data_IF_942734218485
#
_entry.id   IF_942734218485
#
_cell.length_a   1.000
_cell.length_b   1.000
_cell.length_c   1.000
_cell.angle_alpha   90.00
_cell.angle_beta   90.00
_cell.angle_gamma   90.00
#
_symmetry.space_group_name_H-M   'P 1'
#
loop_
_entity.id
_entity.type
_entity.pdbx_description
1 polymer ?
#
# COMPACT_ATOMS: atom_id res chain seq x y z
N UNK A 1 -56.60 34.37 -6.94
CA UNK A 1 -55.46 35.44 -6.67
C UNK A 1 -54.36 35.11 -8.08
N UNK A 2 -54.25 35.37 -8.95
CA UNK A 2 -53.00 35.25 -10.06
C UNK A 2 -52.14 36.02 -9.67
N UNK A 3 -50.72 35.20 -8.76
CA UNK A 3 -49.69 36.08 -9.01
C UNK A 3 -49.08 36.15 -10.19
N UNK A 4 -49.01 37.10 -11.03
CA UNK A 4 -48.16 37.44 -12.00
C UNK A 4 -46.47 37.84 -11.43
N UNK A 5 -45.80 36.90 -11.69
CA UNK A 5 -44.66 36.63 -11.55
C UNK A 5 -43.57 37.74 -12.48
N UNK A 6 -43.33 38.74 -13.04
CA UNK A 6 -43.12 39.72 -14.01
C UNK A 6 -41.19 39.72 -13.27
N UNK A 7 -40.55 38.48 -14.44
CA UNK A 7 -39.32 38.50 -14.22
C UNK A 7 -38.48 39.36 -15.37
N UNK A 8 -38.13 40.64 -14.95
CA UNK A 8 -37.57 41.94 -15.42
C UNK A 8 -36.75 41.01 -16.35
N UNK A 9 -36.40 42.21 -17.62
CA UNK A 9 -35.29 41.25 -18.80
C UNK A 9 -34.38 41.51 -17.89
N UNK A 10 -33.84 42.66 -17.38
CA UNK A 10 -32.84 42.68 -16.37
C UNK A 10 -32.41 41.51 -15.37
N UNK A 11 -33.32 41.19 -14.84
CA UNK A 11 -33.14 40.02 -13.76
C UNK A 11 -32.34 38.84 -14.76
N UNK A 12 -33.37 38.19 -16.14
CA UNK A 12 -32.91 37.25 -16.57
C UNK A 12 -31.68 37.49 -17.06
N UNK A 13 -31.10 38.86 -17.83
CA UNK A 13 -29.99 39.16 -18.09
C UNK A 13 -28.58 38.47 -16.91
N UNK A 14 -28.98 39.01 -15.66
CA UNK A 14 -28.02 39.08 -14.20
C UNK A 14 -28.18 37.35 -14.68
N UNK A 15 -28.92 36.66 -14.32
CA UNK A 15 -29.05 35.23 -14.19
C UNK A 15 -28.07 34.64 -15.64
N UNK A 16 -28.47 34.86 -16.17
CA UNK A 16 -27.52 34.17 -17.59
C UNK A 16 -26.28 34.71 -17.73
N UNK A 17 -25.52 35.82 -17.45
CA UNK A 17 -24.71 36.45 -17.07
C UNK A 17 -23.63 35.67 -15.91
N UNK A 18 -24.06 35.43 -14.43
CA UNK A 18 -24.01 34.78 -13.52
C UNK A 18 -23.86 33.28 -13.87
N UNK A 19 -24.79 32.65 -14.57
CA UNK A 19 -24.49 31.34 -15.18
C UNK A 19 -23.70 31.12 -16.52
N UNK A 20 -22.88 32.23 -16.49
CA UNK A 20 -21.88 32.04 -17.68
C UNK A 20 -20.36 32.14 -16.84
N UNK A 21 -20.45 33.30 -16.28
CA UNK A 21 -19.49 33.54 -15.39
C UNK A 21 -19.29 32.10 -14.23
N UNK A 22 -19.91 31.32 -13.67
CA UNK A 22 -20.02 30.19 -13.29
C UNK A 22 -19.62 29.16 -13.88
N UNK A 23 -20.01 29.10 -15.63
CA UNK A 23 -19.56 28.22 -15.92
C UNK A 23 -18.33 27.90 -16.86
N UNK A 24 -18.04 29.21 -16.87
CA UNK A 24 -16.05 30.09 -17.36
C UNK A 24 -15.65 29.34 -16.01
N UNK A 25 -15.89 30.03 -14.80
CA UNK A 25 -15.03 29.44 -13.85
C UNK A 25 -14.96 27.82 -13.41
N UNK A 26 -15.96 27.09 -13.46
CA UNK A 26 -16.11 25.91 -13.64
C UNK A 26 -14.99 24.95 -14.69
N UNK A 27 -14.66 25.84 -15.89
CA UNK A 27 -14.11 25.15 -17.00
C UNK A 27 -12.54 25.56 -16.54
N UNK A 28 -12.41 26.52 -16.06
CA UNK A 28 -11.22 27.23 -15.99
C UNK A 28 -10.10 26.35 -14.59
N UNK A 29 -11.34 26.16 -13.18
CA UNK A 29 -10.55 25.40 -12.66
C UNK A 29 -10.82 23.78 -13.11
N UNK A 30 -11.10 22.94 -13.80
CA UNK A 30 -11.26 21.89 -14.61
C UNK A 30 -9.94 21.58 -15.51
N UNK A 31 -9.86 22.67 -15.83
CA UNK A 31 -8.50 22.88 -16.32
C UNK A 31 -7.00 22.91 -16.07
N UNK A 32 -7.31 23.13 -14.85
CA UNK A 32 -6.12 23.77 -13.57
C UNK A 32 -5.84 22.48 -13.13
N UNK A 33 -7.03 21.96 -12.52
CA UNK A 33 -6.80 20.61 -12.02
C UNK A 33 -6.31 19.41 -13.13
N UNK A 34 -6.33 19.23 -14.29
CA UNK A 34 -6.30 18.38 -14.91
C UNK A 34 -4.98 18.79 -15.41
N UNK A 35 -4.60 19.93 -15.39
CA UNK A 35 -2.84 19.92 -15.53
C UNK A 35 -1.78 19.76 -14.50
N UNK A 36 -2.42 19.76 -12.80
CA UNK A 36 -1.63 19.42 -11.84
C UNK A 36 -1.98 18.21 -11.79
N UNK A 37 -2.68 17.57 -12.25
CA UNK A 37 -2.80 15.92 -12.39
C UNK A 37 -1.71 15.37 -12.99
N UNK A 38 -1.83 15.98 -14.34
CA UNK A 38 -0.97 15.79 -15.37
C UNK A 38 0.31 15.59 -15.34
N UNK A 39 0.96 17.05 -14.55
CA UNK A 39 2.16 17.02 -14.02
C UNK A 39 2.67 15.78 -13.16
N UNK A 40 1.78 15.98 -11.79
CA UNK A 40 2.07 14.79 -10.79
C UNK A 40 1.98 13.46 -11.43
N UNK A 41 1.27 12.73 -12.26
CA UNK A 41 1.21 11.44 -12.81
C UNK A 41 2.85 11.68 -13.91
N UNK A 42 3.15 12.73 -14.33
CA UNK A 42 4.57 12.83 -14.85
C UNK A 42 5.49 12.61 -14.08
N UNK A 43 5.75 12.69 -12.82
CA UNK A 43 6.46 13.11 -11.96
C UNK A 43 6.86 11.59 -11.27
N UNK A 44 5.50 11.01 -11.32
CA UNK A 44 5.29 9.53 -10.33
C UNK A 44 6.12 8.27 -11.74
N UNK A 45 5.42 8.89 -12.91
CA UNK A 45 5.89 7.48 -13.83
C UNK A 45 7.12 7.74 -14.80
N UNK A 46 8.31 6.60 -14.51
CA UNK A 46 9.53 6.48 -15.21
C UNK A 46 9.75 6.48 -16.50
N UNK A 47 10.77 6.57 -17.36
CA UNK A 47 10.73 6.15 -18.39
C UNK A 47 10.94 4.60 -18.88
N UNK A 48 9.29 4.19 -19.86
CA UNK A 48 9.62 2.96 -20.14
C UNK A 48 10.17 1.95 -20.83
N UNK A 49 10.50 1.28 -20.76
CA UNK A 49 10.98 0.76 -21.49
C UNK A 49 10.32 -0.41 -22.33
N UNK A 50 9.13 -1.08 -21.89
CA UNK A 50 8.44 -2.06 -22.39
C UNK A 50 7.10 -1.67 -21.65
N UNK A 51 6.16 -1.41 -22.01
CA UNK A 51 4.47 -1.86 -20.94
C UNK A 51 3.66 -3.06 -21.30
N UNK A 52 3.27 -3.75 -20.75
CA UNK A 52 2.47 -5.11 -20.39
C UNK A 52 1.22 -4.35 -19.72
N UNK A 53 -0.10 -4.50 -20.67
CA UNK A 53 -1.17 -4.44 -20.23
C UNK A 53 -1.90 -5.62 -19.78
N UNK A 54 -2.27 -5.62 -18.19
CA UNK A 54 -2.75 -6.83 -17.57
C UNK A 54 -4.03 -7.52 -18.04
N UNK A 55 -4.55 -8.74 -18.03
CA UNK A 55 -6.28 -8.70 -18.07
C UNK A 55 -6.72 -7.75 -17.62
N UNK A 56 -6.82 -7.56 -16.32
CA UNK A 56 -7.33 -6.49 -15.03
C UNK A 56 -7.47 -5.15 -15.46
N UNK A 57 -6.86 -4.55 -16.43
CA UNK A 57 -6.91 -3.51 -17.20
C UNK A 57 -5.59 -2.80 -16.87
N UNK A 58 -5.03 -2.99 -15.58
CA UNK A 58 -3.40 -2.39 -15.04
C UNK A 58 -2.26 -2.16 -15.77
N UNK A 59 -1.66 -1.54 -16.13
CA UNK A 59 -0.28 -1.55 -17.06
C UNK A 59 0.90 -1.31 -16.06
N UNK A 60 1.59 -2.38 -16.38
CA UNK A 60 2.75 -2.92 -15.65
C UNK A 60 3.93 -2.22 -16.96
N UNK A 61 4.71 -1.55 -16.36
CA UNK A 61 5.78 -0.75 -16.88
C UNK A 61 7.22 -1.08 -16.45
N UNK A 62 7.82 -1.62 -17.62
CA UNK A 62 9.39 -1.93 -17.46
C UNK A 62 10.21 -0.60 -17.34
N UNK A 63 10.76 -0.72 -16.08
CA UNK A 63 11.23 0.41 -16.22
C UNK A 63 12.95 0.04 -15.73
N UNK A 64 13.92 0.62 -16.34
CA UNK A 64 15.05 0.06 -16.12
C UNK A 64 15.94 0.30 -14.75
N UNK A 65 16.64 -0.78 -14.19
CA UNK A 65 16.48 -0.94 -12.50
C UNK A 65 17.23 0.31 -12.24
N UNK A 66 18.35 1.40 -12.74
CA UNK A 66 18.86 2.07 -12.39
C UNK A 66 17.95 3.74 -12.38
N UNK A 67 16.94 3.88 -12.77
CA UNK A 67 15.94 4.87 -13.28
C UNK A 67 14.98 4.81 -12.26
N UNK A 68 14.77 3.34 -11.71
CA UNK A 68 13.28 3.77 -10.85
C UNK A 68 12.97 4.73 -9.58
N UNK A 69 11.90 4.87 -9.13
CA UNK A 69 11.36 6.14 -8.11
C UNK A 69 12.30 5.97 -6.96
N UNK A 70 12.95 4.77 -6.92
CA UNK A 70 14.19 4.87 -5.47
C UNK A 70 15.10 6.23 -5.18
N UNK A 71 15.89 6.45 -6.56
CA UNK A 71 16.64 7.36 -6.95
C UNK A 71 16.35 8.92 -6.81
N UNK A 72 15.02 9.09 -7.11
CA UNK A 72 14.81 10.53 -6.65
C UNK A 72 14.81 10.89 -5.27
N UNK A 73 15.28 10.29 -4.08
CA UNK A 73 15.80 10.41 -2.82
C UNK A 73 16.65 11.03 -2.55
N UNK A 74 16.82 11.84 -2.47
CA UNK A 74 18.34 12.98 -2.08
C UNK A 74 19.50 11.94 -1.56
N UNK A 75 19.36 11.23 -0.33
CA UNK A 75 20.15 10.35 -0.03
C UNK A 75 20.35 9.16 -0.59
N UNK A 76 19.83 8.65 -1.85
CA UNK A 76 19.93 7.92 -3.02
C UNK A 76 20.74 7.68 -4.10
N UNK A 77 21.17 8.81 -4.66
CA UNK A 77 21.42 9.94 -5.89
C UNK A 77 22.26 8.69 -6.23
N UNK A 78 23.28 8.05 -5.56
CA UNK A 78 24.88 7.75 -6.22
C UNK A 78 24.66 6.01 -5.20
N UNK A 79 23.15 5.77 -5.02
CA UNK A 79 23.32 4.44 -4.60
C UNK A 79 23.77 3.38 -5.07
N UNK A 80 24.71 2.45 -4.59
CA UNK A 80 24.88 1.00 -5.71
C UNK A 80 24.17 0.13 -5.00
N UNK A 81 22.67 -0.67 -6.30
CA UNK A 81 22.44 -1.77 -5.93
C UNK A 81 22.81 -2.65 -5.92
N UNK A 82 22.44 -3.12 -4.50
CA UNK A 82 22.66 -4.37 -3.76
C UNK A 82 21.93 -5.57 -4.25
N UNK A 83 22.04 -6.23 -5.67
CA UNK A 83 21.03 -7.66 -5.84
C UNK A 83 20.41 -8.63 -5.51
N UNK A 84 21.01 -8.91 -4.33
CA UNK A 84 20.41 -9.86 -3.39
C UNK A 84 21.00 -9.95 -1.79
N UNK A 85 20.32 -10.04 -0.96
CA UNK A 85 20.38 -10.50 0.28
C UNK A 85 22.02 -10.87 0.63
N UNK A 86 22.78 -10.23 1.47
CA UNK A 86 24.03 -10.98 2.27
C UNK A 86 23.92 -12.29 3.14
N UNK A 87 22.77 -12.78 4.00
CA UNK A 87 22.08 -13.35 4.74
C UNK A 87 20.55 -13.04 4.81
N UNK A 88 19.96 -14.81 4.70
CA UNK A 88 18.63 -14.77 5.14
C UNK A 88 18.39 -15.82 6.45
N UNK A 89 17.35 -15.33 7.09
CA UNK A 89 16.89 -15.54 8.51
C UNK A 89 17.27 -16.91 8.92
N UNK A 90 17.75 -17.75 9.92
CA UNK A 90 17.82 -18.92 10.09
C UNK A 90 16.64 -19.44 10.39
N UNK A 91 16.27 -20.80 9.48
CA UNK A 91 14.54 -21.28 9.88
C UNK A 91 14.08 -21.40 8.67
N UNK A 92 14.07 -20.11 7.73
CA UNK A 92 13.41 -20.31 7.22
C UNK A 92 13.38 -21.02 5.98
N UNK A 93 14.19 -22.12 5.75
CA UNK A 93 14.38 -23.15 4.74
C UNK A 93 14.90 -24.14 5.98
N UNK A 94 13.68 -24.80 6.04
CA UNK A 94 13.71 -25.92 6.83
C UNK A 94 13.80 -27.49 5.71
N UNK A 95 15.23 -27.93 5.39
CA UNK A 95 15.76 -28.42 4.44
C UNK A 95 14.74 -30.03 4.15
N UNK A 96 14.37 -30.62 4.95
CA UNK A 96 13.20 -31.75 5.15
C UNK A 96 11.82 -31.48 5.07
N UNK A 97 11.58 -30.23 4.54
CA UNK A 97 9.81 -30.10 4.13
C UNK A 97 9.67 -29.61 2.72
N UNK A 98 10.91 -29.13 1.92
CA UNK A 98 10.85 -28.31 0.61
C UNK A 98 10.52 -29.01 -0.64
N UNK A 99 11.14 -30.21 -0.90
CA UNK A 99 10.87 -30.91 -1.92
C UNK A 99 9.11 -31.28 -2.46
N UNK A 100 8.31 -31.20 -1.66
CA UNK A 100 6.56 -31.63 -1.93
C UNK A 100 5.94 -29.88 -2.47
N UNK A 101 6.72 -28.70 -2.23
CA UNK A 101 5.99 -27.71 -2.08
C UNK A 101 6.24 -26.52 -2.99
N UNK A 102 7.15 -27.44 -3.72
CA UNK A 102 8.79 -26.41 -4.16
C UNK A 102 7.87 -25.57 -5.38
N UNK A 103 6.68 -26.26 -5.80
CA UNK A 103 6.08 -26.15 -7.85
C UNK A 103 5.01 -25.17 -7.36
N UNK A 104 4.57 -25.06 -6.49
CA UNK A 104 3.03 -24.24 -6.22
C UNK A 104 2.67 -23.08 -6.44
N UNK A 105 3.88 -22.53 -5.93
CA UNK A 105 3.87 -20.00 -5.88
C UNK A 105 5.10 -20.11 -7.02
N UNK A 106 5.46 -20.57 -8.53
CA UNK A 106 5.89 -19.10 -9.56
C UNK A 106 4.68 -18.16 -9.22
N UNK A 107 5.53 -16.84 -8.69
CA UNK A 107 4.75 -15.67 -8.23
C UNK A 107 3.50 -15.36 -9.18
N UNK A 108 2.40 -15.69 -8.83
CA UNK A 108 1.24 -15.32 -9.80
C UNK A 108 0.57 -14.26 -9.95
N UNK A 109 1.19 -12.92 -10.47
CA UNK A 109 0.18 -11.75 -10.94
C UNK A 109 -0.23 -11.92 -12.02
N UNK A 110 -1.50 -11.33 -12.47
CA UNK A 110 -1.82 -11.97 -13.50
C UNK A 110 -1.32 -11.35 -14.77
N UNK A 111 -0.83 -10.10 -14.72
CA UNK A 111 -0.30 -9.62 -15.66
C UNK A 111 0.86 -10.10 -16.26
N UNK A 112 1.43 -11.15 -15.31
CA UNK A 112 2.40 -12.51 -15.97
C UNK A 112 1.39 -13.76 -17.66
N UNK A 113 0.29 -13.20 -17.85
CA UNK A 113 -0.35 -13.83 -18.85
C UNK A 113 0.40 -13.23 -20.06
N UNK A 114 0.09 -11.89 -20.11
CA UNK A 114 0.73 -11.40 -21.12
C UNK A 114 2.31 -10.78 -21.12
N UNK A 115 3.14 -11.32 -20.43
CA UNK A 115 4.74 -11.21 -20.59
C UNK A 115 5.71 -11.23 -19.23
N UNK A 116 6.45 -11.06 -19.69
CA UNK A 116 7.05 -10.63 -18.36
C UNK A 116 8.17 -9.07 -19.07
N UNK A 117 9.10 -8.57 -18.20
CA UNK A 117 9.90 -7.21 -18.40
C UNK A 117 11.03 -7.99 -18.74
N UNK A 118 11.99 -7.35 -19.45
CA UNK A 118 13.19 -7.95 -19.92
C UNK A 118 14.41 -7.53 -18.96
N UNK A 119 15.49 -8.23 -19.35
CA UNK A 119 16.77 -7.97 -18.19
C UNK A 119 16.84 -6.40 -17.77
N UNK A 120 17.50 -6.33 -16.59
CA UNK A 120 17.89 -5.32 -16.23
C UNK A 120 16.60 -4.30 -15.86
N UNK A 121 15.87 -4.83 -16.00
CA UNK A 121 14.63 -3.96 -15.76
C UNK A 121 13.80 -4.40 -14.71
N UNK A 122 12.65 -3.35 -14.24
CA UNK A 122 11.45 -3.59 -12.69
C UNK A 122 10.57 -3.42 -13.40
N UNK A 123 9.67 -4.04 -12.96
CA UNK A 123 7.93 -4.13 -13.35
C UNK A 123 7.37 -2.59 -12.29
N UNK A 124 7.24 -1.79 -12.42
CA UNK A 124 6.00 -0.97 -12.30
C UNK A 124 4.62 -0.62 -12.29
N UNK A 125 4.12 -0.78 -11.26
CA UNK A 125 2.47 -0.49 -12.24
C UNK A 125 2.49 0.68 -11.98
N UNK A 126 1.84 0.54 -13.41
CA UNK A 126 1.42 2.78 -14.07
C UNK A 126 0.44 3.31 -12.75
N UNK A 127 0.86 4.75 -12.56
CA UNK A 127 -0.40 5.59 -12.08
C UNK A 127 -0.75 6.24 -13.32
N UNK A 128 -2.72 5.89 -13.21
CA UNK A 128 -3.25 6.60 -14.08
C UNK A 128 -4.17 7.59 -13.45
N UNK A 129 -4.63 8.67 -14.16
CA UNK A 129 -4.84 9.65 -14.18
C UNK A 129 -6.54 9.62 -12.89
N UNK A 130 -7.38 8.62 -13.26
CA UNK A 130 -7.96 7.87 -12.23
C UNK A 130 -7.85 7.52 -10.91
N UNK A 131 -6.98 7.16 -10.72
CA UNK A 131 -6.01 6.51 -9.57
C UNK A 131 -5.75 7.78 -9.04
N UNK A 132 -4.93 8.92 -9.12
CA UNK A 132 -4.85 10.24 -8.66
C UNK A 132 -5.53 11.03 -8.43
N UNK A 133 -7.31 11.21 -9.53
CA UNK A 133 -8.60 11.40 -8.79
C UNK A 133 -9.11 11.13 -7.82
N UNK A 134 -9.27 9.72 -7.80
CA UNK A 134 -9.27 9.01 -6.51
C UNK A 134 -8.72 9.62 -5.21
N UNK A 135 -7.83 10.07 -5.07
CA UNK A 135 -7.76 11.19 -3.80
C UNK A 135 -8.39 12.36 -4.03
N UNK A 136 -7.96 12.47 -2.35
CA UNK A 136 -8.69 14.09 -2.79
C UNK A 136 -7.89 15.92 -2.89
N UNK A 137 -6.68 15.09 -3.13
CA UNK A 137 -5.95 15.98 -3.89
C UNK A 137 -4.73 15.15 -5.10
N UNK A 138 -4.46 15.50 -5.79
CA UNK A 138 -3.13 15.15 -6.82
C UNK A 138 -2.00 14.57 -5.91
N UNK A 139 -1.44 15.70 -4.70
CA UNK A 139 -1.02 15.77 -3.79
C UNK A 139 -0.94 14.77 -2.73
N UNK A 140 -2.00 14.17 -2.33
CA UNK A 140 -2.27 13.20 -1.63
C UNK A 140 -2.53 12.06 -1.83
N UNK A 141 -2.41 11.96 -2.99
CA UNK A 141 -2.26 10.75 -4.18
C UNK A 141 -1.10 9.29 -3.50
N UNK A 142 -1.57 8.41 -2.95
CA UNK A 142 -0.49 7.52 -2.72
C UNK A 142 0.64 7.94 -1.06
N UNK A 143 -0.27 9.06 -0.62
CA UNK A 143 0.25 9.31 0.81
C UNK A 143 -0.30 9.15 1.65
N UNK A 144 -0.10 9.10 2.61
CA UNK A 144 -0.68 8.49 4.48
C UNK A 144 -1.15 9.83 4.89
N UNK A 145 -1.83 10.00 5.51
CA UNK A 145 -2.27 11.46 6.68
C UNK A 145 -1.80 11.57 7.39
N UNK A 146 -1.03 12.62 7.74
CA UNK A 146 -0.60 13.55 9.46
C UNK A 146 -1.37 13.57 9.88
N UNK A 147 -2.03 13.28 11.02
CA UNK A 147 -3.47 13.66 11.83
C UNK A 147 -4.44 12.22 12.07
N UNK A 148 -4.00 11.19 11.34
CA UNK A 148 -4.88 9.61 12.11
C UNK A 148 -3.99 8.92 13.17
N UNK A 149 -3.16 9.13 13.22
CA UNK A 149 -1.62 8.31 13.74
C UNK A 149 -0.52 9.24 15.16
N UNK A 150 -1.21 8.58 16.00
CA UNK A 150 -0.39 9.11 17.36
C UNK A 150 1.22 9.24 17.91
N UNK A 151 1.24 10.73 17.93
CA UNK A 151 2.88 10.94 18.41
C UNK A 151 3.88 10.50 19.92
N UNK A 152 4.56 9.55 19.53
CA UNK A 152 5.32 9.10 20.25
C UNK A 152 5.83 9.13 21.54
N UNK A 153 5.69 10.30 22.03
CA UNK A 153 6.11 10.61 23.41
C UNK A 153 5.43 10.84 24.42
N UNK A 154 5.14 10.11 25.30
CA UNK A 154 5.04 9.89 26.82
C UNK A 154 3.60 8.22 26.64
N UNK A 155 3.83 7.36 27.76
CA UNK A 155 2.87 6.00 27.88
C UNK A 155 1.81 6.35 27.85
N UNK A 156 1.17 5.40 27.50
CA UNK A 156 -0.28 4.86 27.00
C UNK A 156 -1.59 6.29 27.29
N UNK A 157 -2.46 5.93 25.88
CA UNK A 157 -2.73 5.07 25.23
C UNK A 157 -3.48 5.96 24.13
N UNK A 158 -3.49 4.83 22.93
CA UNK A 158 -4.18 5.18 21.68
C UNK A 158 -3.40 5.36 20.63
N UNK A 159 -3.21 4.36 19.74
CA UNK A 159 -2.13 3.78 18.56
C UNK A 159 -3.00 3.32 17.37
N UNK A 160 -2.63 3.67 16.79
CA UNK A 160 -2.77 3.07 15.01
C UNK A 160 -1.78 3.79 14.01
N UNK A 161 -0.90 2.68 13.13
CA UNK A 161 -0.29 2.93 12.29
C UNK A 161 0.67 1.88 11.48
N UNK A 162 0.61 1.77 10.00
CA UNK A 162 1.38 0.87 9.33
C UNK A 162 1.48 0.95 8.65
N UNK A 163 2.96 1.66 8.07
CA UNK A 163 3.49 1.69 6.69
C UNK A 163 5.26 1.62 7.16
N UNK A 164 6.15 1.65 6.30
CA UNK A 164 7.44 2.03 6.64
C UNK A 164 7.51 3.62 6.93
N UNK A 165 7.77 3.98 7.76
CA UNK A 165 8.45 5.38 8.13
C UNK A 165 9.55 5.55 8.00
N UNK A 166 10.47 6.72 7.71
CA UNK A 166 12.12 6.36 8.00
C UNK A 166 12.12 7.14 9.29
N UNK A 167 11.13 8.01 10.03
CA UNK A 167 11.12 9.33 10.83
C UNK A 167 10.64 9.40 11.61
N UNK A 168 10.08 8.20 12.04
CA UNK A 168 9.09 8.39 13.40
C UNK A 168 7.93 8.95 13.04
N UNK A 169 7.62 9.14 12.01
CA UNK A 169 5.93 9.63 12.11
C UNK A 169 6.06 11.47 11.74
N UNK A 170 7.25 11.89 11.39
CA UNK A 170 7.91 12.67 11.10
C UNK A 170 7.30 13.58 9.65
N UNK A 171 7.14 12.55 8.52
CA UNK A 171 7.00 12.73 7.36
C UNK A 171 5.74 12.06 6.90
N UNK A 172 5.47 12.69 6.10
CA UNK A 172 4.29 11.75 5.25
C UNK A 172 4.75 10.58 3.73
N UNK A 173 4.18 8.93 5.17
CA UNK A 173 4.88 7.84 4.27
C UNK A 173 3.56 7.96 3.06
N UNK A 174 4.09 6.78 1.93
CA UNK A 174 3.65 6.61 1.09
C UNK A 174 3.45 5.33 0.95
N UNK A 175 2.19 4.47 -0.01
CA UNK A 175 2.09 3.37 -0.48
C UNK A 175 2.64 2.75 -1.76
N UNK A 176 3.20 1.62 -1.86
CA UNK A 176 3.58 0.89 -2.87
C UNK A 176 4.96 2.04 -3.36
N UNK A 177 5.52 2.34 -4.53
CA UNK A 177 6.49 2.73 -5.21
C UNK A 177 6.24 4.63 -5.38
N UNK A 178 4.89 5.06 -4.37
CA UNK A 178 4.85 6.11 -4.65
C UNK A 178 5.63 6.77 -4.02
N UNK A 179 6.73 6.54 -2.94
CA UNK A 179 7.19 7.84 -2.65
C UNK A 179 8.93 7.10 -3.09
N UNK A 180 9.89 7.53 -2.85
CA UNK A 180 10.72 7.18 -3.38
C UNK A 180 12.04 6.30 -1.96
N UNK A 181 12.68 6.05 -2.05
CA UNK A 181 13.09 5.41 -0.91
C UNK A 181 13.77 3.23 -1.18
N UNK A 182 12.54 3.29 -1.98
CA UNK A 182 12.52 1.81 -1.84
C UNK A 182 13.49 0.86 -3.12
N UNK A 183 14.02 0.25 -2.99
CA UNK A 183 14.89 -0.27 -4.41
C UNK A 183 14.44 -1.42 -4.46
N UNK A 184 14.20 -1.92 -5.38
CA UNK A 184 13.42 -2.75 -5.78
C UNK A 184 14.43 -3.46 -7.26
N UNK A 185 14.41 -4.52 -6.49
CA UNK A 185 15.91 -5.03 -7.71
C UNK A 185 14.99 -6.46 -8.54
N UNK A 186 14.19 -7.04 -8.16
CA UNK A 186 13.00 -7.86 -8.86
C UNK A 186 12.53 -8.04 -9.76
N UNK A 187 12.84 -8.63 -10.73
CA UNK A 187 11.78 -7.96 -12.21
C UNK A 187 10.37 -9.33 -12.55
N UNK A 188 10.44 -9.60 -11.67
CA UNK A 188 8.89 -10.69 -11.71
C UNK A 188 7.86 -10.18 -10.79
N UNK A 189 8.07 -8.96 -9.77
CA UNK A 189 7.38 -9.11 -9.11
C UNK A 189 6.43 -7.41 -8.93
N UNK A 190 5.91 -6.87 -9.65
CA UNK A 190 4.94 -5.61 -9.41
C UNK A 190 4.74 -5.48 -8.36
N UNK A 191 4.99 -4.06 -7.50
CA UNK A 191 4.08 -4.06 -5.97
C UNK A 191 3.26 -3.14 -6.42
N UNK A 192 2.20 -3.43 -5.76
CA UNK A 192 0.41 -2.87 -5.68
C UNK A 192 -0.19 -3.52 -7.05
N UNK A 193 0.72 -4.22 -8.13
CA UNK A 193 -0.39 -5.50 -9.04
C UNK A 193 -1.31 -6.23 -8.45
N UNK A 194 -2.24 -6.82 -9.21
CA UNK A 194 -3.36 -7.42 -8.62
C UNK A 194 -2.33 -9.26 -8.35
N UNK A 195 -3.01 -9.72 -7.01
CA UNK A 195 -2.52 -10.89 -6.50
C UNK A 195 -3.29 -11.99 -7.50
N UNK A 196 -3.01 -13.53 -8.41
CA UNK A 196 -4.04 -14.13 -8.88
C UNK A 196 -4.10 -15.68 -8.60
N UNK A 197 -4.70 -16.46 -8.07
CA UNK A 197 -5.81 -16.18 -7.58
C UNK A 197 -6.33 -15.54 -6.53
N UNK A 198 -7.36 -14.94 -6.13
CA UNK A 198 -7.92 -14.20 -5.15
C UNK A 198 -8.72 -15.40 -4.26
N UNK A 199 -8.96 -14.82 -3.18
CA UNK A 199 -9.38 -16.36 -2.05
C UNK A 199 -11.19 -15.45 -2.54
N UNK A 200 -12.20 -16.40 -2.49
CA UNK A 200 -13.46 -16.75 -3.00
C UNK A 200 -14.24 -16.58 -1.45
N UNK A 201 -15.31 -15.80 -1.03
CA UNK A 201 -16.51 -16.24 0.34
C UNK A 201 -16.79 -17.50 0.41
N UNK A 202 -16.55 -18.04 0.65
CA UNK A 202 -16.98 -20.14 1.53
C UNK A 202 -16.19 -20.67 0.37
N UNK A 203 -15.32 -20.28 -0.41
CA UNK A 203 -14.85 -20.63 -1.52
C UNK A 203 -12.81 -21.45 -1.28
N UNK A 204 -12.40 -21.14 -2.08
CA UNK A 204 -10.99 -21.83 -2.17
C UNK A 204 -10.32 -20.42 -1.30
N UNK A 205 -9.11 -20.65 -0.69
CA UNK A 205 -8.90 -19.30 -0.26
C UNK A 205 -7.44 -19.55 0.00
N UNK A 206 -6.31 -18.44 -0.79
CA UNK A 206 -5.27 -18.47 -1.10
C UNK A 206 -4.86 -16.94 -0.15
N UNK A 207 -3.42 -17.18 0.11
CA UNK A 207 -2.18 -16.55 0.96
C UNK A 207 -1.33 -16.18 0.41
N UNK A 208 -0.69 -15.23 1.39
CA UNK A 208 0.99 -14.77 0.65
C UNK A 208 1.62 -14.89 1.65
N UNK A 209 3.09 -15.00 1.42
CA UNK A 209 4.10 -14.82 2.63
C UNK A 209 5.16 -13.67 2.28
N UNK A 210 5.04 -12.94 3.44
CA UNK A 210 5.85 -11.39 3.96
C UNK A 210 6.90 -12.00 4.44
N UNK A 211 7.95 -11.39 3.97
CA UNK A 211 9.03 -11.32 5.16
C UNK A 211 9.85 -10.18 5.57
N UNK A 212 10.03 -9.54 6.00
CA UNK A 212 11.00 -8.33 6.46
C UNK A 212 12.14 -7.94 7.08
N UNK A 213 13.18 -8.15 6.81
CA UNK A 213 14.47 -8.38 7.82
C UNK A 213 14.93 -7.57 7.33
N UNK A 214 16.14 -6.99 8.84
CA UNK A 214 17.64 -6.43 8.55
C UNK A 214 18.80 -7.53 8.36
N UNK A 215 19.45 -7.19 6.82
CA UNK A 215 20.85 -7.77 6.62
C UNK A 215 21.35 -7.66 7.54
N UNK A 216 22.32 -8.42 8.31
CA UNK A 216 23.54 -8.22 9.46
C UNK A 216 24.84 -7.38 8.73
N UNK A 217 24.57 -8.09 7.46
CA UNK A 217 26.28 -7.10 6.61
C UNK A 217 25.98 -5.90 5.91
N UNK A 218 24.97 -5.71 5.44
CA UNK A 218 24.48 -4.52 4.39
C UNK A 218 23.97 -3.47 5.77
N UNK A 219 22.98 -3.51 6.44
CA UNK A 219 22.21 -3.18 6.99
C UNK A 219 20.74 -2.83 6.72
N UNK A 220 20.82 -3.40 5.09
CA UNK A 220 19.44 -3.11 4.11
C UNK A 220 18.36 -3.65 4.77
N UNK A 221 17.08 -3.30 5.01
CA UNK A 221 15.98 -3.85 5.57
C UNK A 221 15.28 -4.68 4.29
N UNK A 222 15.36 -5.77 3.90
CA UNK A 222 15.35 -6.73 2.94
C UNK A 222 13.29 -6.70 2.73
N UNK A 223 12.84 -6.85 2.19
CA UNK A 223 11.65 -6.94 1.53
C UNK A 223 11.75 -9.06 0.51
N UNK A 224 10.84 -9.56 1.47
CA UNK A 224 10.46 -10.76 0.34
C UNK A 224 9.13 -11.14 0.49
N UNK A 225 8.79 -11.76 -0.97
CA UNK A 225 7.60 -12.01 -1.22
C UNK A 225 7.83 -14.11 -1.44
N UNK A 226 7.06 -14.17 -0.81
CA UNK A 226 6.88 -16.17 -0.69
C UNK A 226 8.13 -16.44 -0.28
N UNK A 227 8.70 -17.64 -0.64
CA UNK A 227 9.97 -17.91 -0.03
C UNK A 227 10.92 -18.23 -0.99
N UNK A 228 11.37 -17.19 -1.81
CA UNK A 228 12.41 -17.15 -2.86
C UNK A 228 12.21 -15.53 -3.42
N UNK A 229 11.70 -14.75 -3.30
CA UNK A 229 11.81 -14.07 -4.48
C UNK A 229 11.66 -12.54 -3.30
N UNK A 230 12.95 -12.33 -3.02
CA UNK A 230 13.61 -11.08 -2.77
C UNK A 230 12.76 -9.66 -3.82
N UNK A 231 12.34 -9.07 -3.24
CA UNK A 231 11.64 -7.76 -4.09
C UNK A 231 12.75 -7.06 -4.50
N UNK A 232 13.04 -6.59 -3.00
CA UNK A 232 14.36 -5.40 -2.92
C UNK A 232 14.19 -4.93 -1.19
N UNK A 233 14.49 -3.56 -1.00
CA UNK A 233 15.26 -3.44 0.53
C UNK A 233 15.02 -2.02 0.72
N UNK A 234 14.91 -1.55 1.70
CA UNK A 234 15.63 -0.08 2.01
C UNK A 234 16.98 0.08 2.59
N UNK A 235 17.83 1.17 2.12
CA UNK A 235 19.11 1.21 3.29
C UNK A 235 18.70 1.72 3.90
N UNK A 236 19.92 1.47 4.89
CA UNK A 236 19.60 2.07 6.47
C UNK A 236 19.79 3.82 6.26
N UNK A 237 20.57 4.00 5.34
CA UNK A 237 21.03 5.75 5.36
C UNK A 237 19.55 6.51 5.09
N UNK A 238 17.97 5.76 5.23
CA UNK A 238 16.85 6.15 5.20
C UNK A 238 16.36 6.29 6.39
N UNK A 239 17.08 5.55 7.65
CA UNK A 239 15.82 5.29 8.63
C UNK A 239 16.92 5.89 9.90
N UNK A 240 16.32 7.00 10.35
CA UNK A 240 16.81 7.51 11.92
C UNK A 240 16.55 6.47 12.78
N UNK A 241 15.32 5.79 13.09
CA UNK A 241 14.82 5.18 14.15
C UNK A 241 14.69 3.56 13.67
N UNK A 242 14.91 3.15 12.84
CA UNK A 242 15.22 1.76 12.36
C UNK A 242 16.39 1.59 12.17
N UNK A 243 18.05 2.66 12.46
CA UNK A 243 19.13 2.30 12.24
C UNK A 243 19.73 0.71 12.60
N UNK A 244 18.72 0.47 14.18
CA UNK A 244 19.55 -0.89 14.55
C UNK A 244 18.59 -1.47 14.55
N UNK A 245 17.54 -1.80 14.78
CA UNK A 245 16.48 -2.80 15.17
C UNK A 245 15.27 -2.22 15.41
N UNK A 246 14.30 -2.99 15.11
CA UNK A 246 13.03 -2.63 15.53
C UNK A 246 12.52 -2.56 16.73
N UNK A 247 11.58 -1.98 17.72
CA UNK A 247 11.46 -1.91 18.98
C UNK A 247 10.31 -2.60 19.34
N UNK A 248 9.34 -2.30 18.11
CA UNK A 248 7.74 -2.97 17.85
C UNK A 248 7.41 -2.90 16.30
N UNK A 249 6.55 -4.27 16.17
CA UNK A 249 6.49 -4.85 15.06
C UNK A 249 4.69 -5.19 14.92
N UNK A 250 3.83 -4.88 14.53
CA UNK A 250 2.73 -4.52 14.18
C UNK A 250 2.28 -5.40 12.54
N UNK A 251 1.10 -6.17 12.96
CA UNK A 251 0.73 -6.87 12.05
C UNK A 251 -0.89 -6.01 12.00
N UNK A 252 -1.81 -6.24 11.14
CA UNK A 252 -2.51 -5.80 10.86
C UNK A 252 -3.12 -4.69 9.68
N UNK A 253 -4.33 -4.12 9.98
CA UNK A 253 -4.66 -3.42 8.42
C UNK A 253 -5.14 -2.07 9.08
N UNK A 254 -5.59 -1.26 7.78
CA UNK A 254 -5.95 0.13 8.40
C UNK A 254 -7.43 0.62 7.36
N UNK A 255 -8.21 1.19 7.61
CA UNK A 255 -9.35 1.76 6.61
C UNK A 255 -8.65 2.85 6.58
N UNK A 256 -9.10 3.66 5.03
CA UNK A 256 -9.24 4.89 4.83
C UNK A 256 -10.83 5.58 5.69
N UNK A 257 -11.06 6.62 6.40
CA UNK A 257 -11.53 7.72 6.63
C UNK A 257 -11.61 8.74 6.01
N UNK A 258 -12.96 9.44 5.54
CA UNK A 258 -13.01 10.70 5.12
C UNK A 258 -13.58 11.78 5.81
N UNK A 259 -14.33 10.99 6.86
CA UNK A 259 -15.87 11.57 7.72
C UNK A 259 -16.78 12.43 6.92
N UNK A 260 -17.17 11.66 5.61
CA UNK A 260 -17.94 12.51 5.06
C UNK A 260 -19.02 12.47 5.52
N UNK A 261 -19.79 13.78 5.64
CA UNK A 261 -20.84 14.06 6.94
C UNK A 261 -20.95 13.46 8.20
N UNK A 262 -19.99 13.41 9.16
CA UNK A 262 -19.76 13.02 10.15
C UNK A 262 -19.99 11.53 9.96
N UNK A 263 -20.02 10.58 8.86
CA UNK A 263 -20.00 9.25 8.93
C UNK A 263 -18.44 8.35 8.73
N UNK A 264 -18.10 7.64 9.74
CA UNK A 264 -16.60 7.23 10.11
C UNK A 264 -16.41 6.82 8.69
N UNK A 265 -16.71 5.64 8.50
CA UNK A 265 -16.48 5.15 6.93
C UNK A 265 -16.97 4.06 5.88
N UNK A 266 -16.98 4.25 4.67
CA UNK A 266 -17.88 3.02 3.89
C UNK A 266 -16.75 2.33 3.36
N UNK A 267 -15.26 1.91 3.86
CA UNK A 267 -14.08 1.53 3.19
C UNK A 267 -14.51 0.26 4.37
N UNK A 268 -14.79 -0.74 3.67
CA UNK A 268 -14.53 -2.47 4.04
C UNK A 268 -13.07 -2.36 4.64
N UNK A 269 -13.07 -3.42 6.26
CA UNK A 269 -11.87 -3.77 6.32
C UNK A 269 -11.52 -5.46 5.80
N UNK A 270 -10.64 -5.56 4.88
CA UNK A 270 -10.06 -7.35 4.77
C UNK A 270 -10.89 -7.54 3.58
N UNK A 271 -12.26 -8.59 4.01
CA UNK A 271 -13.17 -8.85 3.12
C UNK A 271 -14.63 -8.31 3.71
N UNK A 272 -14.51 -7.57 4.25
CA UNK A 272 -16.03 -6.83 4.66
C UNK A 272 -16.45 -7.55 5.32
N UNK A 273 -16.10 -8.71 6.23
CA UNK A 273 -17.03 -9.57 7.28
C UNK A 273 -15.91 -9.51 8.82
N UNK A 274 -16.81 -9.29 9.59
CA UNK A 274 -16.22 -9.30 10.64
C UNK A 274 -15.66 -11.10 11.34
N UNK A 275 -14.64 -10.79 12.01
CA UNK A 275 -13.64 -11.90 12.42
C UNK A 275 -14.24 -13.12 12.87
N UNK A 276 -15.33 -12.93 13.39
CA UNK A 276 -16.68 -14.51 14.08
C UNK A 276 -16.74 -15.30 12.61
N UNK A 277 -16.78 -14.70 11.55
CA UNK A 277 -17.35 -15.67 10.60
C UNK A 277 -16.24 -16.16 10.23
N UNK A 278 -15.26 -16.38 10.82
CA UNK A 278 -13.89 -17.54 10.75
C UNK A 278 -13.53 -17.65 8.85
N UNK A 279 -12.61 -18.72 8.87
CA UNK A 279 -12.08 -19.55 8.18
C UNK A 279 -12.89 -19.12 6.75
N UNK A 280 -12.45 -18.72 5.45
CA UNK A 280 -13.25 -18.83 4.24
C UNK A 280 -13.84 -17.39 3.80
N UNK A 281 -14.14 -16.57 5.22
CA UNK A 281 -15.71 -15.61 5.28
C UNK A 281 -14.51 -14.12 5.30
N UNK A 282 -13.59 -14.41 7.07
CA UNK A 282 -13.28 -13.46 7.59
C UNK A 282 -11.68 -13.39 6.78
N UNK A 283 -11.34 -12.52 6.66
CA UNK A 283 -9.77 -12.06 6.59
C UNK A 283 -8.45 -12.49 7.77
N UNK A 284 -7.61 -13.03 7.09
CA UNK A 284 -6.63 -13.73 8.25
C UNK A 284 -5.70 -13.03 8.05
N UNK A 285 -4.43 -13.23 9.16
CA UNK A 285 -3.53 -13.63 9.42
C UNK A 285 -2.82 -14.49 9.79
N UNK A 286 -1.73 -15.80 9.52
CA UNK A 286 -1.93 -16.16 10.50
C UNK A 286 0.05 -16.68 10.55
N UNK A 287 0.40 -17.64 11.31
CA UNK A 287 2.20 -18.14 11.44
C UNK A 287 2.78 -16.54 11.53
N UNK A 288 2.99 -15.95 12.28
CA UNK A 288 3.91 -15.16 12.47
C UNK A 288 5.00 -15.38 12.97
N UNK A 289 6.13 -14.91 12.38
CA UNK A 289 7.38 -15.02 12.97
C UNK A 289 8.06 -13.85 12.99
N UNK A 290 9.35 -13.29 13.79
CA UNK A 290 10.10 -12.23 13.88
C UNK A 290 11.23 -12.96 13.91
N UNK A 291 12.26 -11.66 13.45
CA UNK A 291 13.64 -12.05 12.87
C UNK A 291 14.39 -11.63 14.55
N UNK A 292 14.95 -12.62 15.10
CA UNK A 292 15.79 -11.71 16.62
C UNK A 292 17.17 -11.36 16.09
N UNK A 293 18.15 -11.04 16.93
CA UNK A 293 19.44 -10.48 16.53
C UNK A 293 20.35 -10.94 16.42
N UNK A 294 19.99 -12.26 16.56
CA UNK A 294 20.96 -13.60 15.99
C UNK A 294 20.65 -13.42 14.79
N UNK A 295 19.87 -13.28 13.98
CA UNK A 295 19.11 -13.57 12.47
C UNK A 295 18.44 -14.88 12.09
N UNK A 296 17.45 -15.06 13.89
CA UNK A 296 16.67 -16.31 13.57
C UNK A 296 15.27 -15.99 13.97
N UNK A 297 14.57 -16.61 13.24
CA UNK A 297 13.36 -16.47 13.13
C UNK A 297 12.43 -17.39 14.67
N UNK A 298 11.91 -16.60 15.29
CA UNK A 298 11.40 -16.83 16.60
C UNK A 298 9.54 -16.75 16.36
N UNK A 299 8.96 -17.64 17.15
CA UNK A 299 7.63 -17.31 17.74
C UNK A 299 7.65 -15.85 18.24
N UNK A 300 6.66 -15.07 17.85
CA UNK A 300 6.51 -13.82 19.20
C UNK A 300 5.89 -14.54 20.75
N UNK A 301 6.44 -13.86 21.53
CA UNK A 301 6.21 -14.10 22.51
C UNK A 301 5.25 -13.62 23.25
N UNK A 302 4.83 -12.16 23.01
CA UNK A 302 3.98 -11.51 23.85
C UNK A 302 3.41 -10.47 22.72
N UNK A 303 2.25 -10.47 22.31
CA UNK A 303 1.35 -9.98 21.31
C UNK A 303 -0.21 -9.31 21.61
N UNK A 304 -0.06 -7.97 21.91
CA UNK A 304 -1.48 -6.76 22.31
C UNK A 304 -2.43 -6.89 20.97
N UNK A 305 -3.71 -7.21 21.20
CA UNK A 305 -4.90 -6.75 20.48
C UNK A 305 -5.25 -5.08 20.43
N UNK A 306 -5.07 -4.73 19.36
CA UNK A 306 -5.24 -3.23 19.42
C UNK A 306 -6.75 -2.75 18.44
N UNK A 307 -6.97 -2.01 18.28
CA UNK A 307 -8.44 -1.85 17.72
C UNK A 307 -9.05 -0.33 17.49
N UNK A 308 -9.29 0.60 16.79
CA UNK A 308 -9.50 1.73 17.22
C UNK A 308 -11.20 1.98 17.11
N UNK A 309 -12.25 1.08 16.32
CA UNK A 309 -13.37 1.00 16.18
C UNK A 309 -14.36 -0.66 16.46
N UNK A 310 -14.34 -0.92 17.18
CA UNK A 310 -14.44 -2.43 17.38
C UNK A 310 -16.18 -2.47 16.62
N UNK A 311 -16.94 -1.13 16.44
CA UNK A 311 -18.28 -0.97 15.70
C UNK A 311 -18.15 -1.24 14.48
N UNK A 312 -17.19 -1.22 13.82
CA UNK A 312 -16.85 -0.84 12.20
C UNK A 312 -15.79 -2.23 11.75
N UNK A 313 -14.91 -2.52 12.66
CA UNK A 313 -13.94 -3.72 12.48
C UNK A 313 -13.72 -4.13 13.52
N UNK A 314 -13.10 -5.38 13.75
CA UNK A 314 -12.60 -5.99 14.74
C UNK A 314 -11.40 -6.97 14.13
N UNK A 315 -10.71 -7.65 15.18
CA UNK A 315 -9.79 -8.66 15.01
C UNK A 315 -10.12 -10.11 16.32
N UNK A 316 -10.40 -10.95 15.68
CA UNK A 316 -10.13 -12.10 16.46
C UNK A 316 -8.84 -12.80 16.91
N UNK A 317 -8.47 -13.40 17.56
CA UNK A 317 -7.11 -13.98 17.72
C UNK A 317 -7.56 -15.57 17.66
N UNK A 318 -6.90 -16.51 16.81
CA UNK A 318 -7.14 -17.53 16.46
C UNK A 318 -5.99 -18.58 17.53
N UNK A 319 -6.62 -19.20 17.82
CA UNK A 319 -5.82 -20.46 18.49
C UNK A 319 -4.29 -21.24 18.23
N UNK A 320 -4.18 -20.98 16.86
CA UNK A 320 -3.75 -21.66 16.01
C UNK A 320 -1.86 -20.95 15.98
N UNK A 321 -1.97 -19.57 16.47
CA UNK A 321 -1.36 -18.82 16.09
C UNK A 321 -1.63 -17.62 14.88
N UNK A 322 -2.46 -17.01 15.25
CA UNK A 322 -3.04 -16.20 13.92
C UNK A 322 -3.88 -14.84 14.43
N UNK A 323 -4.72 -14.21 13.71
CA UNK A 323 -5.51 -13.69 13.76
C UNK A 323 -6.93 -13.75 12.50
N UNK A 324 -8.28 -13.44 12.77
CA UNK A 324 -9.17 -13.18 11.65
C UNK A 324 -9.61 -11.77 11.93
N UNK A 325 -9.64 -10.89 11.16
CA UNK A 325 -10.20 -9.65 11.04
C UNK A 325 -10.51 -9.58 9.61
N UNK A 326 -11.36 -8.10 10.29
CA UNK A 326 -11.95 -7.25 8.83
C UNK A 326 -13.38 -7.04 9.64
N UNK A 327 -14.36 -6.35 8.37
CA UNK A 327 -15.68 -5.70 8.69
C UNK A 327 -16.30 -4.32 8.11
N UNK A 328 -17.17 -3.72 7.54
CA UNK A 328 -18.25 -3.71 6.91
C UNK A 328 -17.73 -1.81 7.04
N UNK A 329 -16.75 -0.88 7.43
CA UNK A 329 -16.53 -0.01 7.96
C UNK A 329 -17.94 0.93 8.59
N UNK A 330 -18.88 0.72 7.91
CA UNK A 330 -20.20 1.74 8.26
C UNK A 330 -20.69 0.72 9.51
N UNK A 331 -20.90 1.98 10.45
CA UNK A 331 -21.63 1.22 11.97
C UNK A 331 -23.02 0.90 11.50
N UNK A 332 -23.51 0.11 11.54
CA UNK A 332 -24.78 -0.28 11.21
C UNK A 332 -26.02 0.71 11.89
N UNK A 333 -25.54 1.19 12.77
CA UNK A 333 -26.42 2.46 13.65
C UNK A 333 -26.54 3.69 13.54
#
# INVERSE_FOLDING_TARGET
MKVHISMSHSLVALLLVMTCLSCNMSRVWATAQWLEVRQHQKRLNKPVVKSIKSPDGDIIDCVHISHQPAFDHPLLKNHTIQMRPSFYPIGLYDENKVASKMERSSARQLWHQNGRCPEDTIPIRRTNKDDVLKATSAERYGKKRHGTIPNPTSAHPNRDGGGYEADNYESIGCYNLRCSGFVQVNKDIALGATIHPISIYDGAQYDITILIWKDPKSGNWWLQYGNRYPLGYWPPALFPYLHDSASEIQWGGEVLNLNVNGQHTTTEMGSGHYPEKGFRRASFFRNFLIVDRSNKLQTPKHDEKEVTRIESYDLLKDYDGGFFYGGPGVDPN
#
